data_IF_470558672489
#
_entry.id   IF_470558672489
#
_cell.length_a   1.000
_cell.length_b   1.000
_cell.length_c   1.000
_cell.angle_alpha   90.00
_cell.angle_beta   90.00
_cell.angle_gamma   90.00
#
_symmetry.space_group_name_H-M   'P 1'
#
loop_
_entity.id
_entity.type
_entity.pdbx_description
1 polymer ?
#
# COMPACT_ATOMS: atom_id res chain seq x y z
N UNK A 1 -66.45 9.88 1.57
CA UNK A 1 -65.63 10.11 2.69
C UNK A 1 -64.99 9.04 3.05
N UNK A 2 -63.36 9.40 3.02
CA UNK A 2 -62.49 8.50 3.32
C UNK A 2 -62.30 7.02 3.27
N UNK A 3 -61.17 7.12 2.01
CA UNK A 3 -60.65 5.86 1.35
C UNK A 3 -59.20 6.31 2.29
N UNK A 4 -58.97 4.61 2.95
CA UNK A 4 -57.51 4.12 3.35
C UNK A 4 -56.63 3.67 2.55
N UNK A 5 -56.14 4.10 1.49
CA UNK A 5 -55.28 3.98 0.75
C UNK A 5 -53.68 3.34 1.55
N UNK A 6 -53.76 1.86 2.17
CA UNK A 6 -52.38 1.39 2.73
C UNK A 6 -51.55 0.86 1.41
N UNK A 7 -50.53 2.14 1.43
CA UNK A 7 -49.64 1.60 0.32
C UNK A 7 -48.53 0.76 0.56
N UNK A 8 -48.11 -0.61 0.29
CA UNK A 8 -47.10 -1.62 0.62
C UNK A 8 -46.23 -0.68 -0.11
N UNK A 9 -45.02 -0.32 0.37
CA UNK A 9 -43.73 0.06 -0.74
C UNK A 9 -42.92 -1.57 -0.45
N UNK A 10 -42.77 -2.21 -1.28
CA UNK A 10 -42.04 -3.32 -1.64
C UNK A 10 -40.62 -3.21 -1.22
N UNK A 11 -40.16 -3.68 -0.67
CA UNK A 11 -38.77 -3.44 -1.07
C UNK A 11 -38.44 -4.90 -1.77
N UNK A 12 -37.58 -4.74 -2.70
CA UNK A 12 -36.80 -5.61 -3.57
C UNK A 12 -36.47 -5.24 -4.81
N UNK A 13 -34.83 -4.75 -4.46
CA UNK A 13 -33.63 -4.16 -5.06
C UNK A 13 -32.23 -5.03 -4.47
N UNK A 14 -32.41 -6.06 -4.23
CA UNK A 14 -30.65 -6.78 -4.04
C UNK A 14 -30.82 -8.54 -4.51
N UNK A 15 -31.88 -8.89 -5.03
CA UNK A 15 -31.59 -10.20 -5.68
C UNK A 15 -31.17 -9.82 -7.34
N UNK A 16 -32.05 -8.74 -8.10
CA UNK A 16 -32.03 -8.67 -9.64
C UNK A 16 -30.73 -8.23 -9.57
N UNK A 17 -29.91 -7.11 -9.53
CA UNK A 17 -28.52 -6.56 -9.69
C UNK A 17 -27.51 -7.49 -9.35
N UNK A 18 -27.59 -8.55 -8.38
CA UNK A 18 -26.73 -9.71 -8.12
C UNK A 18 -26.55 -10.52 -9.80
N UNK A 19 -27.95 -11.20 -9.80
CA UNK A 19 -28.53 -11.97 -10.58
C UNK A 19 -27.83 -11.30 -12.40
N UNK A 20 -28.11 -10.23 -12.47
CA UNK A 20 -27.71 -9.45 -13.82
C UNK A 20 -25.74 -9.50 -13.48
N UNK A 21 -25.39 -9.74 -13.15
CA UNK A 21 -23.83 -9.98 -12.62
C UNK A 21 -22.92 -10.58 -12.91
N UNK A 22 -24.36 -12.06 -12.27
CA UNK A 22 -23.94 -13.42 -12.70
C UNK A 22 -24.34 -13.97 -14.19
N UNK A 23 -25.41 -13.15 -14.73
CA UNK A 23 -25.43 -13.47 -16.28
C UNK A 23 -24.65 -13.20 -17.20
N UNK A 24 -23.90 -12.04 -17.00
CA UNK A 24 -23.13 -11.08 -17.73
C UNK A 24 -21.85 -11.88 -17.56
N UNK A 25 -21.37 -12.78 -16.60
CA UNK A 25 -20.44 -13.53 -16.38
C UNK A 25 -20.23 -14.96 -17.17
N UNK A 26 -21.76 -15.16 -17.79
CA UNK A 26 -21.82 -16.51 -18.51
C UNK A 26 -22.02 -16.58 -20.06
N UNK A 27 -22.00 -14.79 -20.40
CA UNK A 27 -21.24 -14.56 -22.48
C UNK A 27 -20.24 -14.18 -22.54
N UNK A 28 -18.99 -14.69 -21.69
CA UNK A 28 -17.37 -14.39 -22.12
C UNK A 28 -17.32 -15.33 -21.99
N UNK A 29 -17.21 -16.58 -22.15
CA UNK A 29 -16.26 -17.98 -22.14
C UNK A 29 -17.04 -19.25 -23.33
N UNK A 30 -16.57 -18.64 -24.97
CA UNK A 30 -16.80 -19.01 -26.16
C UNK A 30 -15.40 -18.97 -26.99
N UNK A 31 -14.39 -19.53 -26.66
CA UNK A 31 -12.79 -19.29 -27.63
C UNK A 31 -13.14 -19.50 -28.76
N UNK A 32 -12.22 -18.48 -29.43
CA UNK A 32 -11.77 -18.46 -30.73
C UNK A 32 -10.05 -17.71 -30.79
N UNK A 33 -9.65 -18.28 -30.37
CA UNK A 33 -7.73 -18.06 -30.87
C UNK A 33 -7.26 -18.81 -31.88
N UNK A 34 -7.64 -18.36 -32.95
CA UNK A 34 -7.21 -19.19 -33.80
C UNK A 34 -5.58 -18.65 -34.10
N UNK A 35 -4.69 -20.22 -33.77
CA UNK A 35 -2.91 -20.11 -34.03
C UNK A 35 -2.08 -18.52 -34.30
N UNK A 36 -1.90 -18.13 -33.40
CA UNK A 36 -0.44 -18.02 -33.41
C UNK A 36 0.37 -17.27 -32.31
N UNK A 37 1.58 -18.82 -32.59
CA UNK A 37 2.68 -18.70 -31.11
C UNK A 37 3.52 -17.77 -30.60
N UNK A 38 3.07 -16.49 -30.35
CA UNK A 38 4.03 -15.40 -29.59
C UNK A 38 3.36 -16.11 -28.40
N UNK A 39 4.80 -16.19 -27.99
CA UNK A 39 4.52 -16.56 -26.15
C UNK A 39 4.14 -15.30 -25.28
N UNK A 40 3.06 -15.06 -24.97
CA UNK A 40 2.52 -14.17 -24.03
C UNK A 40 2.84 -13.83 -23.39
N UNK A 41 3.62 -13.09 -23.28
CA UNK A 41 4.15 -12.01 -22.42
C UNK A 41 3.20 -11.91 -21.31
N UNK A 42 3.61 -12.31 -19.81
CA UNK A 42 2.61 -12.59 -18.60
C UNK A 42 2.50 -10.97 -18.36
N UNK A 43 1.74 -10.19 -17.58
CA UNK A 43 1.80 -8.89 -17.34
C UNK A 43 2.53 -9.14 -15.72
N UNK A 44 3.46 -8.37 -15.65
CA UNK A 44 4.13 -8.05 -13.67
C UNK A 44 3.32 -8.52 -13.17
N UNK A 45 2.07 -7.28 -12.96
CA UNK A 45 1.22 -7.42 -12.13
C UNK A 45 0.54 -8.63 -11.58
N UNK A 46 0.39 -9.91 -12.66
CA UNK A 46 0.05 -11.31 -12.55
C UNK A 46 1.24 -12.39 -12.28
N UNK A 47 2.17 -11.55 -11.50
CA UNK A 47 3.73 -12.42 -10.73
C UNK A 47 4.26 -11.29 -9.45
N UNK A 48 2.96 -11.21 -8.80
CA UNK A 48 2.96 -10.26 -7.56
C UNK A 48 3.19 -11.73 -6.69
N UNK A 49 3.17 -12.78 -6.28
CA UNK A 49 3.63 -13.84 -5.54
C UNK A 49 4.23 -15.10 -6.59
N UNK A 50 5.19 -15.25 -7.07
CA UNK A 50 5.93 -15.69 -7.51
C UNK A 50 6.39 -17.26 -7.05
N UNK A 51 6.10 -17.45 -5.66
CA UNK A 51 6.56 -18.81 -5.12
C UNK A 51 5.08 -19.99 -5.20
N UNK A 52 5.51 -21.08 -5.50
CA UNK A 52 5.27 -22.15 -5.42
C UNK A 52 5.17 -22.89 -4.37
N UNK A 53 6.20 -22.84 -3.14
CA UNK A 53 5.77 -23.03 -2.02
C UNK A 53 6.53 -21.98 -0.61
N UNK A 54 5.71 -22.69 0.63
CA UNK A 54 6.10 -22.10 1.48
C UNK A 54 7.70 -21.51 2.06
N UNK A 55 8.54 -22.95 1.71
CA UNK A 55 9.34 -22.95 1.54
C UNK A 55 10.32 -21.59 0.10
N UNK A 56 10.02 -21.65 -0.71
CA UNK A 56 10.60 -20.83 -1.69
C UNK A 56 9.85 -19.22 -0.93
N UNK A 57 8.56 -19.00 -0.65
CA UNK A 57 8.45 -17.93 0.16
C UNK A 57 9.06 -17.38 0.93
N UNK A 58 9.98 -18.53 2.17
CA UNK A 58 10.75 -18.17 3.31
C UNK A 58 12.06 -17.67 3.21
N UNK A 59 12.73 -18.72 1.91
CA UNK A 59 13.89 -18.32 1.20
C UNK A 59 13.85 -16.57 0.44
N UNK A 60 12.64 -16.60 0.10
CA UNK A 60 12.71 -15.16 -0.68
C UNK A 60 12.84 -13.78 0.48
N UNK A 61 11.59 -14.26 1.48
CA UNK A 61 11.65 -13.41 2.83
C UNK A 61 12.94 -13.08 3.06
N UNK A 62 13.99 -13.92 3.88
CA UNK A 62 15.26 -14.29 4.01
C UNK A 62 16.18 -13.41 2.83
N UNK A 63 15.99 -13.77 1.23
CA UNK A 63 17.05 -12.56 0.53
C UNK A 63 16.61 -10.93 0.80
N UNK A 64 15.21 -10.55 0.93
CA UNK A 64 14.59 -9.75 1.25
C UNK A 64 14.96 -8.82 2.43
N UNK A 65 16.36 -9.75 3.47
CA UNK A 65 16.31 -8.62 4.99
C UNK A 65 17.10 -7.43 4.20
N UNK A 66 17.00 -6.15 5.04
CA UNK A 66 17.59 -5.08 4.50
C UNK A 66 18.03 -4.78 5.73
N UNK A 67 18.33 -5.20 6.84
CA UNK A 67 18.94 -4.67 7.71
C UNK A 67 18.74 -5.68 9.29
N UNK A 68 20.34 -6.05 9.17
CA UNK A 68 20.32 -7.01 10.71
C UNK A 68 21.36 -6.04 11.32
N UNK A 69 21.13 -5.52 12.64
CA UNK A 69 22.02 -5.54 13.48
C UNK A 69 21.38 -4.43 14.98
N UNK A 70 22.41 -4.53 15.88
CA UNK A 70 21.94 -3.90 17.27
C UNK A 70 20.44 -4.83 17.92
N UNK A 71 20.18 -5.93 17.53
CA UNK A 71 18.92 -6.77 17.47
C UNK A 71 17.66 -6.78 17.27
N UNK A 72 17.96 -5.46 16.17
CA UNK A 72 16.94 -4.88 15.10
C UNK A 72 17.06 -5.62 13.87
N UNK A 73 16.04 -6.33 13.32
CA UNK A 73 15.79 -6.77 11.78
C UNK A 73 14.91 -6.24 11.47
N UNK A 74 15.16 -5.89 9.91
CA UNK A 74 14.73 -5.38 9.09
C UNK A 74 14.02 -6.10 7.79
N UNK A 75 12.86 -6.24 7.07
CA UNK A 75 12.84 -6.92 5.52
C UNK A 75 11.84 -5.93 4.86
N UNK A 76 12.33 -5.86 3.65
CA UNK A 76 11.24 -5.01 2.66
C UNK A 76 10.34 -6.62 1.85
N UNK A 77 8.96 -6.11 3.06
CA UNK A 77 7.64 -6.98 2.71
C UNK A 77 7.37 -7.01 1.08
N UNK A 78 6.83 -7.60 0.51
CA UNK A 78 6.34 -7.86 -0.63
C UNK A 78 4.33 -7.54 -0.02
N UNK A 79 4.28 -6.71 -1.61
CA UNK A 79 2.66 -6.35 -1.16
C UNK A 79 1.98 -7.69 -1.42
N UNK A 80 0.98 -7.84 -0.90
CA UNK A 80 -0.19 -8.73 -0.43
C UNK A 80 -0.12 -9.95 0.53
N UNK A 81 1.15 -9.82 1.78
CA UNK A 81 1.34 -10.30 2.31
C UNK A 81 0.77 -9.96 3.77
N UNK A 82 -0.23 -10.43 4.38
CA UNK A 82 -0.48 -10.49 5.52
C UNK A 82 0.41 -10.69 6.92
N UNK A 83 0.67 -9.74 8.14
CA UNK A 83 0.78 -10.21 9.51
C UNK A 83 0.69 -11.58 9.84
N UNK A 84 -0.57 -12.16 9.95
CA UNK A 84 -0.98 -13.04 10.29
C UNK A 84 -2.24 -13.73 9.21
N UNK A 85 -2.26 -15.16 9.74
CA UNK A 85 -2.63 -15.49 8.54
C UNK A 85 -4.29 -15.26 8.85
N UNK A 86 -5.70 -15.54 7.54
CA UNK A 86 -6.70 -15.78 7.85
C UNK A 86 -7.53 -16.58 8.04
N UNK A 87 -7.36 -17.09 9.02
CA UNK A 87 -7.76 -18.86 8.66
C UNK A 87 -9.36 -18.77 9.61
N UNK A 88 -9.90 -17.83 9.83
CA UNK A 88 -10.86 -17.72 10.63
C UNK A 88 -11.72 -16.32 10.56
N UNK A 89 -11.39 -15.70 9.74
CA UNK A 89 -12.54 -14.34 9.48
C UNK A 89 -13.59 -14.59 8.17
N UNK A 90 -14.77 -14.43 9.41
CA UNK A 90 -16.02 -14.16 8.19
C UNK A 90 -15.98 -13.42 7.42
N UNK A 91 -16.16 -13.30 5.76
CA UNK A 91 -16.20 -12.41 4.61
C UNK A 91 -16.45 -11.55 4.70
N UNK A 92 -16.43 -10.35 6.12
CA UNK A 92 -17.59 -9.06 6.09
C UNK A 92 -16.49 -8.03 5.19
N UNK A 93 -17.54 -7.62 4.29
CA UNK A 93 -17.62 -6.42 3.32
C UNK A 93 -15.99 -5.89 2.72
N UNK A 94 -15.27 -6.90 2.43
CA UNK A 94 -14.14 -6.46 1.73
C UNK A 94 -13.95 -7.62 0.79
N UNK A 95 -14.79 -7.38 -0.38
CA UNK A 95 -15.02 -8.09 -1.77
C UNK A 95 -14.10 -7.63 -2.63
N UNK A 96 -13.39 -6.18 -2.87
CA UNK A 96 -12.90 -5.35 -3.87
C UNK A 96 -11.80 -5.54 -4.08
N UNK A 97 -10.80 -6.59 -2.87
CA UNK A 97 -9.46 -6.10 -3.47
C UNK A 97 -8.91 -7.23 -3.68
N UNK A 98 -8.81 -7.74 -5.33
CA UNK A 98 -8.46 -8.87 -5.62
C UNK A 98 -7.01 -9.12 -5.76
N UNK A 99 -6.08 -9.57 -5.18
CA UNK A 99 -4.86 -9.77 -5.51
C UNK A 99 -4.80 -11.21 -6.06
N UNK A 100 -4.29 -10.92 -7.55
CA UNK A 100 -3.81 -12.07 -8.45
C UNK A 100 -2.68 -12.74 -8.12
N UNK A 101 -2.94 -13.77 -8.17
CA UNK A 101 -1.91 -15.15 -7.73
C UNK A 101 -1.91 -14.59 -6.28
N UNK A 102 -2.94 -14.42 -5.25
CA UNK A 102 -2.94 -14.55 -4.34
C UNK A 102 -2.27 -15.81 -3.57
N UNK A 103 -1.27 -16.00 -2.58
CA UNK A 103 -0.29 -17.10 -1.89
C UNK A 103 -1.17 -17.05 -0.59
N UNK A 104 -1.39 -17.89 -0.05
CA UNK A 104 -1.73 -18.29 1.46
C UNK A 104 -0.76 -18.25 2.64
N UNK A 105 -0.03 -17.30 2.20
CA UNK A 105 1.15 -17.32 3.09
C UNK A 105 1.10 -16.11 3.91
N UNK A 106 1.35 -15.89 5.56
CA UNK A 106 1.86 -14.95 6.24
C UNK A 106 2.81 -14.36 6.89
N UNK A 107 3.36 -13.51 6.88
CA UNK A 107 4.71 -12.90 7.93
C UNK A 107 4.90 -14.14 9.02
N UNK A 108 4.29 -14.17 9.42
CA UNK A 108 4.25 -14.62 10.78
C UNK A 108 4.66 -16.69 10.90
N UNK A 109 4.11 -16.91 9.65
CA UNK A 109 4.81 -18.22 9.12
C UNK A 109 6.16 -18.05 8.95
N UNK A 110 6.77 -16.89 8.43
CA UNK A 110 7.90 -17.30 7.92
C UNK A 110 8.75 -17.23 9.05
N UNK A 111 8.61 -16.05 10.31
CA UNK A 111 9.52 -15.83 11.27
C UNK A 111 9.82 -16.91 11.98
N UNK A 112 9.74 -18.25 12.67
CA UNK A 112 10.67 -19.01 12.80
C UNK A 112 11.62 -19.30 11.88
N UNK A 113 11.53 -19.62 10.63
CA UNK A 113 12.48 -19.93 10.11
C UNK A 113 13.54 -19.06 9.88
N UNK A 114 12.54 -17.54 9.81
CA UNK A 114 14.04 -16.26 9.83
C UNK A 114 14.62 -16.34 11.16
N UNK A 115 14.18 -16.85 12.04
CA UNK A 115 14.78 -16.34 13.87
C UNK A 115 15.68 -17.41 13.48
N UNK A 116 15.95 -18.96 13.01
CA UNK A 116 16.87 -20.15 12.92
C UNK A 116 17.75 -19.36 12.06
N UNK A 117 17.59 -18.94 10.92
CA UNK A 117 18.70 -18.76 9.72
C UNK A 117 19.20 -17.72 10.17
N UNK A 118 18.96 -16.28 11.09
CA UNK A 118 19.54 -15.01 11.55
C UNK A 118 20.48 -15.12 12.94
N UNK A 119 19.96 -16.58 13.06
CA UNK A 119 20.67 -16.96 14.50
C UNK A 119 20.06 -16.11 16.02
N UNK A 120 19.05 -16.00 15.57
CA UNK A 120 18.13 -14.54 16.88
C UNK A 120 17.10 -16.11 17.13
N UNK A 121 16.98 -15.64 19.23
CA UNK A 121 16.30 -16.27 19.70
C UNK A 121 14.60 -15.97 18.99
N UNK A 122 14.25 -15.08 18.57
CA UNK A 122 13.16 -14.60 18.09
C UNK A 122 13.04 -13.76 17.04
N UNK A 123 11.85 -13.46 15.93
CA UNK A 123 11.64 -12.03 15.73
C UNK A 123 10.01 -11.44 16.34
N UNK A 124 10.30 -10.43 16.92
CA UNK A 124 8.65 -9.97 17.36
C UNK A 124 8.60 -8.74 16.76
N UNK A 125 7.32 -8.85 16.12
CA UNK A 125 6.91 -7.67 15.27
C UNK A 125 6.47 -6.27 15.96
N UNK A 126 7.31 -4.86 15.02
CA UNK A 126 7.09 -4.07 16.23
C UNK A 126 6.72 -2.90 15.29
N UNK A 127 7.12 -2.96 13.96
CA UNK A 127 6.45 -1.74 12.74
C UNK A 127 6.21 -2.32 11.48
N UNK A 128 5.03 -3.17 10.91
CA UNK A 128 5.45 -3.91 9.57
C UNK A 128 4.11 -3.07 8.48
N UNK A 129 4.56 -3.29 7.58
CA UNK A 129 3.53 -2.84 6.24
C UNK A 129 2.34 -3.21 6.30
N UNK A 130 0.89 -3.05 5.76
CA UNK A 130 0.02 -3.11 6.14
C UNK A 130 -0.31 -4.06 4.82
N UNK A 131 -0.89 -5.09 4.70
CA UNK A 131 -1.37 -5.66 4.18
C UNK A 131 -1.12 -5.51 2.07
N UNK A 132 -1.79 -4.43 2.14
CA UNK A 132 -2.14 -3.81 0.36
C UNK A 132 -0.64 -2.65 0.46
N UNK A 133 0.25 -3.51 1.30
CA UNK A 133 1.74 -2.21 0.86
C UNK A 133 2.78 -3.43 0.83
N UNK A 134 3.84 -2.46 0.14
CA UNK A 134 5.15 -3.41 0.25
C UNK A 134 6.05 -2.50 1.23
N UNK A 135 7.20 -3.00 1.36
CA UNK A 135 8.37 -1.93 2.38
C UNK A 135 8.17 -2.48 3.77
N UNK A 136 9.10 -1.66 4.54
CA UNK A 136 9.75 -2.05 5.38
C UNK A 136 9.04 -2.76 6.70
N UNK A 137 9.49 -3.60 6.82
CA UNK A 137 8.87 -4.16 8.25
C UNK A 137 9.99 -4.43 9.18
N UNK A 138 9.59 -4.10 10.68
CA UNK A 138 10.80 -3.63 11.54
C UNK A 138 10.38 -4.58 12.68
N UNK A 139 11.16 -5.62 13.18
CA UNK A 139 11.40 -6.41 14.07
C UNK A 139 12.26 -6.64 15.32
N UNK A 140 12.33 -6.73 16.59
CA UNK A 140 13.10 -6.51 17.40
C UNK A 140 13.57 -8.27 17.94
N UNK A 141 14.21 -8.38 18.65
CA UNK A 141 14.73 -10.16 18.58
C UNK A 141 14.57 -10.18 20.15
N UNK A 142 14.09 -9.06 20.88
CA UNK A 142 13.23 -9.61 22.59
C UNK A 142 12.85 -8.32 22.66
N UNK A 143 12.00 -8.19 23.59
CA UNK A 143 10.92 -7.44 24.63
C UNK A 143 12.16 -6.19 25.19
N UNK A 144 13.33 -6.19 25.30
CA UNK A 144 14.04 -4.91 25.67
C UNK A 144 14.40 -4.02 24.20
N UNK A 145 14.62 -4.78 23.39
CA UNK A 145 15.06 -4.09 21.63
C UNK A 145 13.22 -3.06 21.50
N UNK A 146 12.22 -4.18 21.48
CA UNK A 146 11.23 -3.89 21.27
C UNK A 146 10.61 -2.24 22.08
N UNK A 147 10.96 -2.31 23.20
CA UNK A 147 11.40 -1.61 23.99
C UNK A 147 11.73 -0.07 23.91
N UNK A 148 13.31 -0.28 23.19
CA UNK A 148 13.86 1.09 22.89
C UNK A 148 13.41 1.23 21.42
N UNK A 149 12.87 0.36 20.95
CA UNK A 149 12.70 1.09 19.48
C UNK A 149 11.33 1.66 19.67
N UNK A 150 10.22 1.59 20.68
CA UNK A 150 9.34 2.57 21.11
C UNK A 150 9.44 3.89 21.74
N UNK A 151 10.33 3.84 22.33
CA UNK A 151 11.09 4.70 22.95
C UNK A 151 11.98 5.78 21.51
N UNK A 152 12.42 5.43 20.80
CA UNK A 152 12.72 5.76 19.46
C UNK A 152 11.84 6.34 18.75
N UNK A 153 10.73 5.79 18.53
CA UNK A 153 9.71 5.83 18.15
C UNK A 153 8.84 7.37 18.48
N UNK A 154 8.87 7.67 19.64
CA UNK A 154 8.09 8.51 20.26
C UNK A 154 9.07 9.86 20.21
N UNK A 155 10.64 9.85 20.48
CA UNK A 155 11.27 10.70 19.97
C UNK A 155 11.17 11.42 18.76
N UNK A 156 10.77 10.70 17.41
CA UNK A 156 9.86 11.17 16.65
C UNK A 156 9.20 12.03 15.97
N UNK A 157 8.74 12.02 17.12
CA UNK A 157 7.52 13.33 16.93
C UNK A 157 6.61 12.95 15.85
N UNK A 158 6.28 11.99 15.34
CA UNK A 158 5.45 11.85 14.24
C UNK A 158 5.98 11.72 13.00
N UNK A 159 7.30 12.31 12.70
CA UNK A 159 8.06 12.14 11.22
C UNK A 159 9.02 11.06 11.53
N UNK A 160 8.51 10.05 11.01
CA UNK A 160 9.05 8.29 11.30
C UNK A 160 8.42 7.40 10.25
N UNK A 161 7.69 8.04 9.29
CA UNK A 161 7.86 6.83 8.08
C UNK A 161 7.31 7.83 7.04
N UNK A 162 8.23 7.53 5.88
CA UNK A 162 8.20 8.10 4.42
C UNK A 162 7.50 6.84 3.18
N UNK A 163 6.75 7.47 2.77
CA UNK A 163 5.45 6.26 1.77
C UNK A 163 6.10 7.18 0.62
N UNK A 164 5.96 5.86 -0.47
CA UNK A 164 5.94 6.35 -1.75
C UNK A 164 4.56 5.60 -2.46
N UNK A 165 4.51 6.87 -3.31
CA UNK A 165 2.59 6.21 -3.82
C UNK A 165 2.55 6.31 -5.65
N UNK A 166 2.28 5.63 -6.06
CA UNK A 166 2.09 6.28 -7.49
C UNK A 166 0.30 6.69 -7.59
N UNK A 167 -0.02 8.07 -7.62
CA UNK A 167 -1.98 8.24 -8.18
C UNK A 167 -2.15 8.86 -9.71
N UNK A 168 -3.05 7.89 -9.78
CA UNK A 168 -3.92 8.56 -11.19
C UNK A 168 -4.30 9.68 -11.54
N UNK A 169 -3.47 10.37 -10.86
CA UNK A 169 -3.72 11.80 -11.58
C UNK A 169 -2.58 12.89 -11.02
N UNK A 170 -2.04 13.87 -11.31
CA UNK A 170 -1.24 15.13 -10.61
C UNK A 170 -2.34 15.75 -9.69
N UNK A 171 -1.91 15.43 -7.96
CA UNK A 171 -2.66 16.29 -7.11
C UNK A 171 -2.83 17.76 -7.51
N UNK A 172 -3.46 18.98 -6.69
CA UNK A 172 -3.62 20.38 -7.21
C UNK A 172 -2.69 21.06 -6.51
N UNK A 173 -2.20 21.11 -5.41
CA UNK A 173 -1.14 21.15 -4.83
C UNK A 173 0.16 20.03 -4.81
N UNK A 174 1.34 20.76 -5.07
CA UNK A 174 2.64 19.64 -5.44
C UNK A 174 3.10 19.40 -4.36
N UNK A 175 3.01 19.95 -3.21
CA UNK A 175 3.72 20.08 -2.34
C UNK A 175 2.75 20.47 -0.94
N UNK A 176 2.81 20.19 0.28
CA UNK A 176 2.17 20.88 2.00
C UNK A 176 2.38 20.14 3.10
N UNK A 177 1.67 20.42 4.04
CA UNK A 177 1.78 20.06 5.40
C UNK A 177 0.15 20.15 5.84
N UNK A 178 -0.08 18.94 6.45
CA UNK A 178 -1.21 19.31 6.84
C UNK A 178 -1.66 18.59 8.54
N UNK A 179 -2.50 19.09 8.88
CA UNK A 179 -2.47 18.63 10.04
C UNK A 179 -4.02 18.18 10.53
N UNK A 180 -4.57 17.48 10.72
CA UNK A 180 -5.87 16.76 10.51
C UNK A 180 -6.41 16.21 11.61
N UNK A 181 -7.83 15.67 11.84
CA UNK A 181 -8.44 14.18 13.11
C UNK A 181 -8.55 13.35 12.09
N UNK A 182 -8.65 12.72 12.72
CA UNK A 182 -9.29 10.93 11.81
C UNK A 182 -10.49 10.50 13.07
N UNK A 183 -11.50 10.11 12.19
CA UNK A 183 -12.82 9.73 13.03
C UNK A 183 -13.12 8.55 12.17
N UNK A 184 -13.62 7.30 12.95
CA UNK A 184 -14.66 6.22 12.32
C UNK A 184 -16.17 6.58 12.53
N UNK A 185 -16.74 7.36 11.62
CA UNK A 185 -17.94 7.45 10.98
C UNK A 185 -18.99 6.21 11.04
N UNK A 186 -20.07 6.28 11.96
CA UNK A 186 -21.08 5.32 11.59
C UNK A 186 -22.35 5.50 11.06
N UNK A 187 -22.50 4.62 9.72
CA UNK A 187 -23.63 4.58 8.94
C UNK A 187 -25.10 4.46 10.05
N UNK A 188 -26.12 4.90 9.17
CA UNK A 188 -27.45 4.23 9.58
C UNK A 188 -27.54 2.92 9.62
N UNK A 189 -26.67 1.76 8.65
CA UNK A 189 -26.95 0.48 8.95
C UNK A 189 -26.14 -0.32 10.16
N UNK A 190 -25.05 0.68 11.10
CA UNK A 190 -23.87 0.52 11.98
C UNK A 190 -22.82 0.30 11.18
N UNK A 191 -22.54 0.15 10.08
CA UNK A 191 -21.59 -0.18 9.39
C UNK A 191 -20.16 1.46 9.46
N UNK A 192 -19.18 1.10 9.76
CA UNK A 192 -18.08 2.03 10.45
C UNK A 192 -17.13 2.31 9.00
N UNK A 193 -16.53 3.51 8.94
CA UNK A 193 -15.90 4.03 7.82
C UNK A 193 -14.70 4.92 8.26
N UNK A 194 -13.28 5.22 8.07
CA UNK A 194 -13.02 5.95 8.49
C UNK A 194 -12.84 7.31 7.17
N UNK A 195 -12.97 8.83 8.00
CA UNK A 195 -13.15 9.84 7.62
C UNK A 195 -12.17 11.23 8.28
N UNK A 196 -11.71 11.84 7.44
CA UNK A 196 -10.95 13.00 7.67
C UNK A 196 -11.49 14.20 8.57
N UNK A 197 -11.44 14.48 9.48
CA UNK A 197 -11.89 16.18 9.42
C UNK A 197 -10.96 17.04 9.59
N UNK A 198 -11.43 18.17 9.74
CA UNK A 198 -10.47 19.40 9.46
C UNK A 198 -10.43 20.35 10.85
N UNK A 199 -11.87 19.94 11.79
CA UNK A 199 -12.14 20.74 13.15
C UNK A 199 -12.31 19.35 13.67
N UNK A 200 -11.83 19.66 15.28
CA UNK A 200 -12.33 19.22 16.06
C UNK A 200 -12.38 19.23 17.45
N UNK A 201 -12.96 18.77 18.49
CA UNK A 201 -13.41 19.36 19.98
C UNK A 201 -11.48 18.61 20.15
N UNK A 202 -10.91 19.35 21.40
CA UNK A 202 -9.36 19.13 22.26
C UNK A 202 -9.93 18.06 23.19
N UNK A 203 -11.46 17.74 23.80
CA UNK A 203 -12.28 16.68 24.66
C UNK A 203 -12.48 15.87 24.02
N UNK A 204 -12.45 15.73 22.54
CA UNK A 204 -12.82 14.37 22.00
C UNK A 204 -11.32 13.85 21.49
N UNK A 205 -10.09 14.77 21.18
CA UNK A 205 -8.86 13.63 21.16
C UNK A 205 -8.58 13.01 22.52
N UNK A 206 -8.75 14.09 23.63
CA UNK A 206 -8.25 13.19 24.99
C UNK A 206 -9.32 11.98 25.26
N UNK A 207 -10.47 12.16 24.55
CA UNK A 207 -11.71 10.58 24.97
C UNK A 207 -11.00 9.92 23.77
N UNK A 208 -10.17 9.93 23.02
CA UNK A 208 -9.43 8.88 21.60
C UNK A 208 -10.47 8.37 21.35
N UNK A 209 -11.67 9.65 20.63
CA UNK A 209 -12.71 10.02 19.41
C UNK A 209 -12.33 10.18 18.33
N UNK A 210 -11.37 11.27 18.43
CA UNK A 210 -10.15 11.76 17.06
C UNK A 210 -8.81 11.40 17.46
N UNK A 211 -8.38 10.81 16.52
CA UNK A 211 -7.10 10.37 16.44
C UNK A 211 -6.52 11.78 15.30
N UNK A 212 -5.50 12.94 15.95
CA UNK A 212 -4.54 13.70 14.96
C UNK A 212 -3.20 12.96 14.60
N UNK A 213 -3.52 13.39 13.01
CA UNK A 213 -2.70 12.96 12.16
C UNK A 213 -2.11 14.03 11.63
N UNK A 214 -0.58 14.29 11.37
CA UNK A 214 0.57 15.24 10.68
C UNK A 214 1.01 14.35 9.38
N UNK A 215 0.50 15.20 8.42
CA UNK A 215 1.00 14.54 7.15
C UNK A 215 1.76 15.77 6.27
N UNK A 216 2.90 15.31 6.13
CA UNK A 216 4.05 15.92 4.52
C UNK A 216 3.93 15.53 3.31
N UNK A 217 3.90 15.93 2.15
CA UNK A 217 3.76 15.59 1.53
C UNK A 217 4.60 16.46 0.31
N UNK A 218 5.39 16.24 -0.84
CA UNK A 218 5.22 16.01 -2.18
C UNK A 218 5.36 15.46 -3.37
N UNK A 219 5.25 16.03 -4.39
CA UNK A 219 5.25 15.56 -5.58
C UNK A 219 6.99 15.09 -5.77
N UNK A 220 7.01 14.07 -6.39
CA UNK A 220 8.49 13.68 -6.64
C UNK A 220 8.90 14.25 -8.25
N UNK A 221 7.80 13.01 -9.66
CA UNK A 221 7.68 13.25 -10.60
C UNK A 221 6.03 13.61 -11.10
N UNK A 222 5.96 13.59 -12.27
CA UNK A 222 4.77 13.03 -12.85
C UNK A 222 5.15 12.05 -14.25
N UNK A 223 4.39 11.97 -14.39
CA UNK A 223 4.25 10.85 -15.52
C UNK A 223 4.33 11.32 -16.97
N UNK A 224 4.38 10.35 -18.14
CA UNK A 224 4.15 10.81 -19.27
C UNK A 224 2.23 11.91 -19.56
N UNK A 225 2.61 13.07 -19.86
CA UNK A 225 1.08 13.94 -19.87
C UNK A 225 0.47 13.95 -18.90
N UNK A 226 1.25 14.43 -17.42
CA UNK A 226 0.40 14.60 -16.44
C UNK A 226 -0.64 13.49 -16.22
N UNK A 227 -0.60 12.40 -16.80
CA UNK A 227 -1.53 11.36 -16.19
C UNK A 227 -1.29 11.03 -14.64
N UNK A 228 -0.39 10.72 -14.01
CA UNK A 228 -0.15 10.02 -12.78
C UNK A 228 1.08 10.54 -12.08
N UNK A 229 0.89 10.85 -10.85
CA UNK A 229 1.99 11.08 -9.78
C UNK A 229 3.03 10.44 -9.52
N UNK A 230 4.23 10.57 -9.34
CA UNK A 230 5.11 9.59 -7.84
C UNK A 230 5.24 10.57 -6.72
N UNK A 231 4.82 10.45 -5.69
CA UNK A 231 4.25 11.31 -4.31
C UNK A 231 5.16 11.01 -3.11
N UNK A 232 5.82 11.79 -2.54
CA UNK A 232 6.51 10.81 -1.07
C UNK A 232 5.73 11.70 -0.15
N UNK A 233 4.87 11.23 0.54
CA UNK A 233 4.17 11.10 2.37
C UNK A 233 5.19 11.06 3.20
N UNK A 234 5.55 12.04 4.49
CA UNK A 234 5.34 11.51 5.14
C UNK A 234 4.62 11.79 6.49
N UNK A 235 4.35 10.69 7.30
CA UNK A 235 3.13 10.64 7.79
C UNK A 235 3.72 10.23 9.57
N UNK A 236 2.84 10.82 10.76
CA UNK A 236 2.47 10.17 12.05
C UNK A 236 2.09 9.38 12.03
N UNK A 237 1.49 8.25 11.54
CA UNK A 237 0.66 7.33 11.28
C UNK A 237 0.54 6.90 10.40
N UNK A 238 -0.21 5.15 10.46
CA UNK A 238 -0.58 4.77 9.33
C UNK A 238 -2.11 4.01 9.82
N UNK A 239 -2.82 4.72 10.88
CA UNK A 239 -3.51 3.85 10.82
C UNK A 239 -5.28 4.18 10.19
N UNK A 240 -6.04 3.40 9.79
CA UNK A 240 -7.12 3.24 9.07
C UNK A 240 -7.03 3.28 7.32
N UNK A 241 -5.89 2.61 7.07
CA UNK A 241 -5.64 3.24 5.10
C UNK A 241 -5.17 5.13 5.76
N UNK A 242 -4.74 5.64 6.08
CA UNK A 242 -5.43 6.78 6.20
C UNK A 242 -4.07 7.79 5.27
N UNK A 243 -2.90 6.77 4.54
CA UNK A 243 -2.42 7.29 3.57
C UNK A 243 -2.80 7.37 2.16
N UNK A 244 -3.86 6.21 2.06
CA UNK A 244 -4.44 5.94 0.96
C UNK A 244 -6.00 6.76 0.84
N UNK A 245 -6.51 7.24 2.18
CA UNK A 245 -7.24 8.08 2.29
C UNK A 245 -7.36 9.74 2.06
N UNK A 246 -6.29 10.01 2.54
CA UNK A 246 -5.57 11.29 2.13
C UNK A 246 -5.05 11.64 1.07
N UNK A 247 -4.26 11.02 0.02
CA UNK A 247 -4.79 10.91 -0.97
C UNK A 247 -5.92 11.07 -2.06
N UNK A 248 -6.14 10.20 -1.61
CA UNK A 248 -7.86 10.58 -2.40
C UNK A 248 -8.94 11.01 -2.00
N UNK A 249 -8.77 11.84 -0.63
CA UNK A 249 -9.78 12.69 -0.32
C UNK A 249 -9.43 14.19 -0.02
N UNK A 250 -8.06 14.43 0.38
CA UNK A 250 -7.42 15.24 0.78
C UNK A 250 -6.91 16.48 -0.76
N UNK A 251 -6.05 15.03 -1.31
CA UNK A 251 -5.55 15.55 -2.85
C UNK A 251 -6.35 15.42 -3.77
N UNK A 252 -7.40 15.42 -4.00
CA UNK A 252 -8.47 14.47 -5.24
C UNK A 252 -7.37 13.45 -6.30
N UNK A 253 -6.67 12.77 -5.93
CA UNK A 253 -5.40 11.94 -6.21
C UNK A 253 -5.50 10.53 -6.14
N UNK A 254 -6.26 9.61 -6.23
CA UNK A 254 -6.13 8.17 -5.55
C UNK A 254 -4.84 7.57 -5.82
N UNK A 255 -4.79 6.86 -5.04
CA UNK A 255 -3.83 5.76 -5.53
C UNK A 255 -3.95 4.80 -6.67
N UNK A 256 -3.26 4.45 -7.49
CA UNK A 256 -3.08 3.23 -8.78
C UNK A 256 -3.39 2.05 -8.09
N UNK A 257 -4.60 1.11 -8.45
CA UNK A 257 -5.00 0.32 -7.96
C UNK A 257 -5.49 -0.01 -6.37
N UNK A 258 -6.16 1.39 -6.10
CA UNK A 258 -6.78 1.58 -4.46
C UNK A 258 -8.20 1.04 -4.80
N UNK A 259 -8.85 -0.31 -4.43
CA UNK A 259 -9.90 -0.31 -4.78
C UNK A 259 -10.68 0.11 -3.45
N UNK A 260 -10.13 0.59 -2.29
CA UNK A 260 -11.03 0.89 -1.02
C UNK A 260 -11.36 2.15 -0.57
N UNK A 261 -10.48 3.05 -1.35
CA UNK A 261 -10.68 4.35 -0.97
C UNK A 261 -10.24 5.07 -2.36
N UNK A 262 -10.05 4.61 -3.60
CA UNK A 262 -10.09 5.26 -4.43
C UNK A 262 -11.21 5.92 -5.23
N UNK A 263 -12.23 5.27 -4.98
CA UNK A 263 -13.85 5.54 -5.32
C UNK A 263 -14.42 6.60 -4.64
N UNK A 264 -13.82 6.91 -3.45
CA UNK A 264 -14.24 8.15 -2.70
C UNK A 264 -14.22 9.63 -3.25
N UNK A 265 -13.32 10.01 -4.33
CA UNK A 265 -13.22 10.85 -5.32
C UNK A 265 -13.53 10.31 -6.63
N UNK A 266 -14.53 11.42 -7.69
CA UNK A 266 -14.93 11.18 -8.21
C UNK A 266 -15.11 12.07 -9.54
N UNK A 267 -15.09 12.22 -10.63
CA UNK A 267 -15.23 13.43 -11.51
C UNK A 267 -16.24 13.24 -12.00
N UNK A 268 -16.90 14.79 -11.92
CA UNK A 268 -18.62 14.64 -11.96
C UNK A 268 -18.58 16.57 -13.10
N UNK A 269 -18.77 16.31 -14.54
CA UNK A 269 -18.98 17.52 -15.09
C UNK A 269 -17.73 18.17 -15.01
N UNK A 270 -16.37 17.41 -15.31
CA UNK A 270 -15.11 18.12 -14.79
C UNK A 270 -14.94 18.60 -13.89
N UNK A 271 -15.31 18.05 -12.76
CA UNK A 271 -14.94 18.55 -11.10
C UNK A 271 -14.95 17.73 -10.51
N UNK A 272 -13.85 17.42 -9.69
CA UNK A 272 -13.41 16.23 -8.40
C UNK A 272 -14.07 16.44 -7.31
N UNK A 273 -15.20 15.58 -7.05
CA UNK A 273 -15.83 16.06 -5.96
C UNK A 273 -15.53 14.58 -5.12
N UNK A 274 -16.01 15.00 -3.48
CA UNK A 274 -16.06 13.77 -2.38
C UNK A 274 -17.12 12.85 -2.34
N UNK A 275 -16.78 11.86 -2.60
CA UNK A 275 -18.17 10.66 -2.38
C UNK A 275 -18.16 10.70 -0.78
N UNK A 276 -19.68 10.70 -0.46
CA UNK A 276 -20.33 10.20 0.88
C UNK A 276 -19.57 8.74 0.76
N UNK A 277 -19.05 8.17 2.19
CA UNK A 277 -18.31 7.22 2.40
C UNK A 277 -19.38 6.09 1.97
N UNK A 278 -20.34 5.93 2.34
CA UNK A 278 -21.70 4.86 2.44
C UNK A 278 -22.54 4.75 1.10
N UNK A 279 -22.17 5.92 0.33
CA UNK A 279 -22.75 5.79 -1.10
C UNK A 279 -22.46 4.28 -1.91
N UNK A 280 -23.19 3.87 -2.71
CA UNK A 280 -23.25 2.53 -3.31
C UNK A 280 -21.86 2.72 -4.29
N UNK A 281 -21.98 3.87 -4.99
CA UNK A 281 -20.67 4.58 -5.80
C UNK A 281 -19.37 3.66 -5.33
N UNK A 282 -19.04 3.71 -3.84
CA UNK A 282 -17.92 3.47 -3.10
C UNK A 282 -17.53 1.89 -3.83
N UNK A 283 -18.57 1.36 -3.88
CA UNK A 283 -18.60 -0.08 -4.28
C UNK A 283 -18.16 -0.77 -5.42
N UNK A 284 -17.58 0.22 -6.66
CA UNK A 284 -17.72 -0.08 -7.89
C UNK A 284 -15.72 0.52 -8.07
N UNK A 285 -15.02 0.02 -8.88
CA UNK A 285 -13.51 0.07 -9.20
C UNK A 285 -13.41 1.72 -8.91
N UNK A 286 -12.60 2.25 -9.06
CA UNK A 286 -12.72 3.46 -9.32
C UNK A 286 -11.98 3.81 -10.68
N UNK A 287 -12.72 4.96 -11.03
CA UNK A 287 -12.16 5.01 -12.76
C UNK A 287 -11.14 5.69 -13.03
N UNK A 288 -10.03 4.86 -14.04
CA UNK A 288 -9.05 5.05 -14.19
C UNK A 288 -9.24 5.67 -15.44
N UNK A 289 -7.89 6.59 -16.11
CA UNK A 289 -8.04 7.06 -17.32
C UNK A 289 -7.53 6.13 -18.56
N UNK A 290 -8.26 6.16 -19.55
CA UNK A 290 -7.50 5.22 -20.65
C UNK A 290 -6.78 5.37 -20.78
N UNK A 291 -6.16 6.52 -21.17
CA UNK A 291 -4.34 6.84 -21.71
C UNK A 291 -3.85 6.52 -21.13
N UNK A 292 -3.61 6.23 -19.03
CA UNK A 292 -3.32 5.54 -18.13
C UNK A 292 -3.09 4.14 -18.47
N UNK A 293 -4.12 3.61 -18.36
CA UNK A 293 -4.05 2.11 -18.90
C UNK A 293 -3.22 1.58 -19.60
N UNK A 294 -3.47 2.11 -20.64
CA UNK A 294 -2.84 2.26 -22.62
C UNK A 294 -0.83 2.19 -22.16
N UNK A 295 -0.58 3.43 -21.56
CA UNK A 295 0.54 2.91 -20.90
C UNK A 295 1.14 1.88 -20.58
N UNK A 296 -0.14 1.49 -19.33
CA UNK A 296 0.18 0.10 -18.58
C UNK A 296 0.15 -0.83 -18.94
N UNK A 297 -0.09 -1.12 -20.20
CA UNK A 297 -1.03 -2.05 -21.18
C UNK A 297 -1.74 -3.00 -20.35
N UNK A 298 -2.74 -2.40 -19.93
CA UNK A 298 -3.50 -3.09 -19.37
C UNK A 298 -5.20 -2.50 -20.25
N UNK A 299 -6.01 -3.41 -20.41
CA UNK A 299 -7.20 -3.12 -20.66
C UNK A 299 -8.25 -2.64 -19.46
N UNK A 300 -9.28 -1.64 -19.24
CA UNK A 300 -10.08 -1.89 -19.03
C UNK A 300 -11.07 -2.62 -18.03
N UNK A 301 -11.44 -3.48 -18.40
CA UNK A 301 -12.07 -5.00 -17.96
C UNK A 301 -10.51 -6.20 -17.10
N UNK A 302 -9.16 -5.52 -17.27
CA UNK A 302 -8.27 -6.17 -15.93
C UNK A 302 -7.99 -5.06 -15.47
N UNK A 303 -8.48 -4.10 -14.93
CA UNK A 303 -8.34 -2.65 -14.03
C UNK A 303 -8.00 -3.84 -12.44
N UNK A 304 -8.84 -4.67 -12.28
CA UNK A 304 -8.71 -5.60 -11.17
C UNK A 304 -7.89 -6.00 -10.61
N UNK A 305 -6.54 -6.43 -11.60
CA UNK A 305 -5.03 -6.71 -11.78
C UNK A 305 -4.15 -5.69 -11.26
N UNK A 306 -4.25 -4.56 -11.22
CA UNK A 306 -3.39 -3.15 -10.48
C UNK A 306 -2.88 -3.40 -9.51
N UNK A 307 -2.09 -3.65 -8.61
CA UNK A 307 -1.75 -3.53 -7.22
C UNK A 307 -2.10 -1.86 -6.87
N UNK A 308 -2.05 -2.03 -5.51
CA UNK A 308 -1.91 -0.57 -5.32
C UNK A 308 -0.75 -0.15 -4.84
N UNK A 309 -0.48 0.80 -5.10
CA UNK A 309 0.88 1.36 -5.71
C UNK A 309 1.32 2.72 -4.46
N UNK A 310 1.95 1.47 -3.49
CA UNK A 310 2.13 2.14 -2.08
C UNK A 310 3.25 1.52 -1.59
N UNK A 311 4.30 2.05 -1.00
CA UNK A 311 5.74 1.27 -0.56
C UNK A 311 6.14 2.05 0.54
N UNK A 312 5.95 1.40 1.51
CA UNK A 312 6.91 1.81 3.39
C UNK A 312 8.74 2.29 2.75
N UNK A 313 8.74 3.42 1.79
CA UNK A 313 10.14 3.06 1.74
C UNK A 313 11.37 3.47 2.63
N UNK A 314 11.01 3.89 3.88
CA UNK A 314 11.52 4.66 5.03
C UNK A 314 10.92 4.63 6.04
N UNK A 315 11.65 3.85 7.30
CA UNK A 315 11.03 3.98 8.94
C UNK A 315 12.77 5.28 9.49
N UNK A 316 12.30 6.56 9.90
CA UNK A 316 13.13 6.98 10.67
C UNK A 316 12.80 6.64 12.21
N UNK A 317 13.91 6.39 13.48
CA UNK A 317 14.25 6.25 14.29
C UNK A 317 14.99 7.02 15.31
N UNK A 318 14.83 7.80 16.22
CA UNK A 318 15.66 8.78 16.89
C UNK A 318 16.27 7.62 18.10
N UNK A 319 17.47 6.90 18.27
CA UNK A 319 17.80 5.65 19.06
C UNK A 319 18.30 6.79 19.98
N UNK A 320 19.20 7.76 20.12
CA UNK A 320 19.96 8.60 21.09
C UNK A 320 19.60 9.88 20.31
N UNK A 321 18.68 10.95 21.74
CA UNK A 321 18.52 12.27 21.87
C UNK A 321 20.05 13.11 21.92
N UNK A 322 20.92 12.46 22.62
CA UNK A 322 22.07 13.58 22.85
C UNK A 322 22.81 13.56 22.61
N UNK A 323 22.88 11.93 21.67
CA UNK A 323 24.24 12.15 20.57
C UNK A 323 22.90 11.94 19.24
N UNK A 324 22.04 12.66 18.94
CA UNK A 324 21.76 12.76 17.75
C UNK A 324 21.60 11.43 17.00
N UNK A 325 21.85 10.28 17.29
CA UNK A 325 21.91 9.20 16.40
C UNK A 325 20.62 8.42 15.93
N UNK A 326 20.06 9.37 14.99
CA UNK A 326 19.39 8.40 13.85
C UNK A 326 19.67 7.04 13.24
N UNK A 327 19.05 6.37 13.56
CA UNK A 327 18.82 5.37 12.31
C UNK A 327 17.17 5.43 11.22
N UNK A 328 18.17 5.55 10.13
CA UNK A 328 16.94 5.29 8.81
C UNK A 328 17.15 3.97 8.27
N UNK A 329 15.93 3.46 8.47
CA UNK A 329 16.20 2.15 7.44
C UNK A 329 14.62 2.24 6.00
N UNK A 330 15.79 1.95 4.63
CA UNK A 330 15.39 2.38 3.63
C UNK A 330 14.95 0.97 3.02
N UNK A 331 13.77 0.99 2.48
CA UNK A 331 13.30 -0.49 1.21
C UNK A 331 13.90 -0.11 -0.31
N UNK A 332 14.40 -0.88 -0.96
CA UNK A 332 14.14 -0.99 -2.57
C UNK A 332 12.86 -1.01 -2.86
N UNK A 333 12.06 -0.31 -3.77
CA UNK A 333 11.02 -0.53 -4.84
C UNK A 333 10.86 -2.52 -4.77
N UNK A 334 9.75 -2.24 -4.67
CA UNK A 334 9.74 -4.32 -5.05
C UNK A 334 9.11 -3.89 -7.07
N UNK A 335 9.35 -4.92 -7.29
CA UNK A 335 9.38 -5.37 -8.80
C UNK A 335 8.02 -4.63 -9.42
N UNK A 336 6.54 -5.07 -9.33
CA UNK A 336 5.48 -4.16 -9.91
C UNK A 336 5.23 -3.14 -9.65
N UNK A 337 6.00 -2.22 -8.05
CA UNK A 337 5.89 -0.95 -8.01
C UNK A 337 7.64 -0.34 -9.23
N UNK A 338 8.34 -0.79 -9.14
CA UNK A 338 9.56 -0.46 -9.63
C UNK A 338 9.36 -0.57 -11.10
N UNK A 339 8.75 -1.43 -11.86
CA UNK A 339 8.01 -1.73 -13.30
C UNK A 339 6.74 -0.75 -13.50
N UNK A 340 6.24 -0.26 -12.72
CA UNK A 340 5.09 1.12 -13.22
C UNK A 340 5.83 2.53 -12.97
N UNK A 341 7.14 2.41 -11.87
CA UNK A 341 7.75 3.56 -12.05
C UNK A 341 8.25 4.01 -13.55
N UNK A 342 8.94 2.71 -13.79
CA UNK A 342 9.91 2.56 -15.52
C UNK A 342 8.68 2.93 -16.27
N UNK A 343 7.71 2.38 -16.43
CA UNK A 343 7.11 2.21 -17.95
C UNK A 343 5.94 3.58 -17.90
N UNK A 344 5.67 4.55 -16.17
CA UNK A 344 5.65 5.31 -16.56
C UNK A 344 6.25 6.50 -16.85
N UNK A 345 7.59 6.40 -16.53
CA UNK A 345 8.63 6.98 -17.12
C UNK A 345 8.84 8.21 -15.77
N UNK A 346 8.93 8.06 -14.65
CA UNK A 346 9.10 9.05 -13.27
C UNK A 346 10.73 9.19 -13.46
N UNK A 347 10.81 10.27 -13.26
CA UNK A 347 12.60 10.72 -12.51
C UNK A 347 12.35 10.60 -11.49
N UNK A 348 13.33 9.35 -10.83
CA UNK A 348 13.75 9.18 -9.57
C UNK A 348 14.68 9.71 -9.74
N UNK A 349 15.08 10.69 -8.72
CA UNK A 349 16.55 11.29 -8.15
C UNK A 349 17.11 9.83 -8.01
N UNK A 350 18.50 9.95 -8.33
CA UNK A 350 19.92 8.72 -8.66
C UNK A 350 19.86 8.37 -7.01
N UNK A 351 19.78 9.44 -6.36
CA UNK A 351 20.90 9.10 -4.89
C UNK A 351 19.40 7.69 -3.92
N UNK A 352 18.57 7.62 -5.17
CA UNK A 352 17.85 6.64 -4.53
C UNK A 352 17.68 5.05 -5.28
N UNK A 353 18.58 4.98 -6.41
CA UNK A 353 18.88 3.90 -6.79
C UNK A 353 20.33 2.81 -6.18
N UNK A 354 21.21 3.67 -5.76
CA UNK A 354 22.46 3.12 -5.15
C UNK A 354 22.41 2.68 -3.79
N UNK A 355 21.81 2.01 -3.80
CA UNK A 355 21.71 0.72 -2.52
C UNK A 355 21.68 -0.52 -2.76
N UNK A 356 22.00 -1.31 -4.13
CA UNK A 356 21.95 -2.30 -4.11
C UNK A 356 23.18 -2.74 -4.96
N UNK A 357 24.01 -1.82 -5.69
CA UNK A 357 24.77 -2.52 -6.43
C UNK A 357 26.29 -1.87 -5.98
N UNK A 358 26.82 -1.77 -5.31
CA UNK A 358 28.50 -1.02 -4.90
C UNK A 358 29.18 -1.67 -4.13
N UNK A 359 28.53 -3.04 -3.52
CA UNK A 359 29.94 -3.57 -2.42
C UNK A 359 30.54 -4.72 -3.35
N UNK A 360 30.48 -4.65 -4.29
CA UNK A 360 31.24 -6.22 -5.31
C UNK A 360 32.52 -5.75 -6.26
N UNK A 361 32.31 -4.21 -6.42
CA UNK A 361 33.76 -3.96 -7.47
C UNK A 361 34.52 -3.54 -6.70
N UNK A 362 34.98 -3.03 -5.67
CA UNK A 362 36.09 -2.22 -5.29
C UNK A 362 37.06 -3.12 -4.68
N UNK A 363 36.97 -4.55 -4.16
CA UNK A 363 37.85 -5.33 -3.66
C UNK A 363 39.02 -6.12 -4.18
N UNK A 364 38.83 -5.73 -5.61
CA UNK A 364 39.51 -7.17 -6.58
C UNK A 364 40.50 -5.96 -7.42
N UNK A 365 40.78 -4.87 -7.10
CA UNK A 365 41.62 -4.04 -7.89
C UNK A 365 43.27 -3.40 -7.05
N UNK A 366 43.13 -3.51 -5.93
CA UNK A 366 44.60 -3.53 -4.97
C UNK A 366 45.49 -5.01 -4.70
N UNK A 367 45.29 -6.02 -5.65
CA UNK A 367 45.98 -6.99 -4.80
C UNK A 367 46.58 -7.23 -6.32
N UNK A 368 46.82 -6.73 -7.18
CA UNK A 368 47.78 -6.50 -8.30
C UNK A 368 49.31 -6.02 -8.43
N UNK A 369 48.97 -4.90 -7.36
CA UNK A 369 50.58 -4.20 -7.79
C UNK A 369 51.55 -4.18 -6.30
N UNK A 370 52.50 -4.92 -6.52
CA UNK A 370 53.28 -5.06 -5.56
C UNK A 370 54.18 -6.33 -5.40
N UNK A 371 54.99 -6.68 -6.70
CA UNK A 371 56.09 -7.77 -6.65
C UNK A 371 56.68 -6.59 -7.94
N UNK A 372 57.75 -6.41 -7.61
CA UNK A 372 58.81 -5.81 -8.44
C UNK A 372 60.15 -5.24 -7.36
N UNK A 373 60.81 -5.93 -6.89
CA UNK A 373 62.06 -5.01 -6.92
C UNK A 373 63.16 -6.19 -6.40
#
# INVERSE_FOLDING_TARGET
>A
MKSAMTVFRSIRTSKFAVAFRTCYRKYCTTENDTTTTTTQKIHPYRRIHPWKSEDEFMKDMLKNVIYNSDGIIAINKPYGIPLYSKKNIKPALHLNHKIVGAADYSLNDALPYLAEKLDVPMLMPFYIAEKYMSGVCLFGINKNVCRQLELARRRTQGKYSKYWLVTTRVPNEIKGKHRFGMILETSAAGSKKPIIVTQWKNNAVKRNEVKIINVDYKVISNSTHNLSSLIEIVSSSRKWHIIRLFASTMLYSPLLGDNIHGSRVQEIMGIWLKIDPFADSNYNLPKINQQLLELLYIKPSQQEIIPVHIHLKSVHLIVNKDKKQSLVIEAPLMDPFDWTCKQLKFKIPDEIRNSSDEDNEEELVYMNTHDGN
#
